data_IF_261187508127
#
_entry.id   IF_261187508127
#
_cell.length_a   1.000
_cell.length_b   1.000
_cell.length_c   1.000
_cell.angle_alpha   90.00
_cell.angle_beta   90.00
_cell.angle_gamma   90.00
#
_symmetry.space_group_name_H-M   'P 1'
#
loop_
_entity.id
_entity.type
_entity.pdbx_description
1 polymer ?
#
# COMPACT_ATOMS: atom_id res chain seq x y z
N UNK A 1 20.70 -22.62 2.05
CA UNK A 1 19.51 -22.08 2.22
C UNK A 1 19.93 -20.78 3.01
N UNK A 2 20.90 -19.99 2.39
CA UNK A 2 21.25 -18.43 3.47
C UNK A 2 20.12 -17.48 3.24
N UNK A 3 19.17 -17.54 3.26
CA UNK A 3 18.02 -15.96 2.83
C UNK A 3 17.84 -15.21 3.61
N UNK A 4 18.41 -15.51 5.52
CA UNK A 4 18.15 -14.41 5.64
C UNK A 4 18.72 -15.08 7.69
N UNK A 5 20.17 -14.21 7.12
CA UNK A 5 20.53 -14.40 8.27
C UNK A 5 19.55 -12.58 8.86
N UNK A 6 18.56 -12.64 9.92
CA UNK A 6 18.48 -11.06 10.22
C UNK A 6 19.55 -10.68 10.89
N UNK A 7 19.88 -9.41 10.28
CA UNK A 7 21.03 -8.96 10.64
C UNK A 7 20.67 -7.85 12.06
N UNK A 8 21.42 -8.27 13.30
CA UNK A 8 21.63 -7.57 14.21
C UNK A 8 21.06 -6.41 14.17
N UNK A 9 20.31 -5.88 14.86
CA UNK A 9 19.43 -4.50 14.88
C UNK A 9 20.67 -3.44 15.33
N UNK A 10 21.25 -2.67 14.50
CA UNK A 10 21.71 -1.53 14.82
C UNK A 10 20.89 -0.85 16.16
N UNK A 11 22.07 -0.30 16.72
CA UNK A 11 22.08 0.49 17.75
C UNK A 11 20.76 1.67 18.12
N UNK A 12 21.04 2.26 16.83
CA UNK A 12 20.16 3.12 16.40
C UNK A 12 19.10 2.19 15.58
N UNK A 13 18.46 1.25 15.79
CA UNK A 13 17.07 0.84 14.81
C UNK A 13 15.62 1.47 15.69
N UNK A 14 15.25 1.84 15.27
CA UNK A 14 13.77 1.57 15.62
C UNK A 14 12.28 0.94 15.19
N UNK A 15 12.90 0.15 13.76
CA UNK A 15 12.05 -1.25 14.17
C UNK A 15 11.55 -1.95 15.69
N UNK A 16 10.37 -2.40 15.52
CA UNK A 16 9.71 -2.94 16.65
C UNK A 16 9.14 -4.67 15.75
N UNK A 17 9.50 -5.35 16.44
CA UNK A 17 8.84 -6.66 16.22
C UNK A 17 7.42 -7.12 16.57
N UNK A 18 6.87 -6.05 17.19
CA UNK A 18 5.63 -6.25 17.59
C UNK A 18 4.66 -5.67 16.22
N UNK A 19 3.95 -6.54 15.99
CA UNK A 19 2.50 -6.31 14.84
C UNK A 19 1.29 -6.53 15.79
N UNK A 20 0.21 -5.56 15.43
CA UNK A 20 -1.15 -6.05 15.57
C UNK A 20 -2.19 -6.47 14.28
N UNK A 21 -2.31 -7.61 13.93
CA UNK A 21 -3.28 -8.23 12.86
C UNK A 21 -4.50 -8.43 12.91
N UNK A 22 -4.99 -7.59 11.59
CA UNK A 22 -6.64 -7.78 11.46
C UNK A 22 -6.95 -8.79 10.68
N UNK A 23 -7.58 -9.97 10.89
CA UNK A 23 -7.83 -11.38 10.28
C UNK A 23 -8.79 -11.12 9.02
N UNK A 24 -9.21 -10.31 9.53
CA UNK A 24 -10.68 -9.95 8.25
C UNK A 24 -11.98 -10.92 8.71
N UNK A 25 -11.42 -11.75 9.99
CA UNK A 25 -12.46 -12.78 10.28
C UNK A 25 -12.04 -14.15 9.18
N UNK A 26 -11.42 -13.95 8.51
CA UNK A 26 -10.93 -14.76 6.88
C UNK A 26 -9.75 -16.31 7.36
N UNK A 27 -9.08 -16.52 6.44
CA UNK A 27 -8.36 -17.68 6.86
C UNK A 27 -7.15 -17.09 6.65
N UNK A 28 -6.64 -16.31 6.28
CA UNK A 28 -5.35 -15.36 6.93
C UNK A 28 -4.73 -15.65 8.01
N UNK A 29 -5.39 -15.66 9.59
CA UNK A 29 -5.22 -15.86 11.03
C UNK A 29 -4.73 -17.10 11.26
N UNK A 30 -5.42 -17.83 10.78
CA UNK A 30 -4.83 -19.43 10.89
C UNK A 30 -3.62 -19.42 9.74
N UNK A 31 -3.55 -19.21 9.05
CA UNK A 31 -2.63 -19.77 7.99
C UNK A 31 -1.22 -18.84 8.58
N UNK A 32 -1.43 -18.31 8.87
CA UNK A 32 -0.14 -16.99 9.51
C UNK A 32 0.48 -17.17 10.78
N UNK A 33 -0.53 -17.71 11.69
CA UNK A 33 -0.32 -18.58 13.06
C UNK A 33 0.66 -19.57 12.78
N UNK A 34 0.44 -20.53 11.67
CA UNK A 34 1.33 -21.51 11.28
C UNK A 34 2.26 -21.38 10.60
N UNK A 35 2.49 -20.29 9.97
CA UNK A 35 3.86 -19.56 9.40
C UNK A 35 4.64 -19.09 10.58
N UNK A 36 4.24 -18.55 11.39
CA UNK A 36 5.36 -17.99 12.68
C UNK A 36 5.78 -19.69 13.51
N UNK A 37 5.37 -19.87 13.35
CA UNK A 37 5.76 -21.66 14.03
C UNK A 37 7.33 -21.81 13.46
N UNK A 38 7.29 -21.07 12.44
CA UNK A 38 8.62 -21.56 11.27
C UNK A 38 10.13 -20.08 11.62
N UNK A 39 9.12 -19.54 12.18
CA UNK A 39 9.73 -18.24 12.30
C UNK A 39 11.16 -18.23 13.34
N UNK A 40 12.16 -17.51 13.52
CA UNK A 40 12.86 -17.67 14.12
C UNK A 40 12.21 -16.90 15.66
N UNK A 41 12.24 -17.05 17.03
CA UNK A 41 12.44 -16.62 18.26
C UNK A 41 12.22 -15.12 18.19
N UNK A 42 11.76 -14.39 18.75
CA UNK A 42 11.59 -12.76 18.76
C UNK A 42 11.56 -12.16 17.63
N UNK A 43 11.58 -13.20 16.22
CA UNK A 43 11.96 -11.79 15.24
C UNK A 43 10.57 -11.40 14.68
N UNK A 44 8.92 -11.50 15.12
CA UNK A 44 7.59 -11.23 14.73
C UNK A 44 6.52 -11.69 15.57
N UNK A 45 6.36 -10.24 16.47
CA UNK A 45 5.43 -11.14 17.51
C UNK A 45 3.98 -10.23 17.34
N UNK A 46 3.00 -11.20 17.23
CA UNK A 46 1.88 -10.80 16.34
C UNK A 46 0.55 -10.90 17.29
N UNK A 47 0.07 -9.78 17.63
CA UNK A 47 -1.30 -9.89 18.12
C UNK A 47 -2.19 -9.77 17.13
N UNK A 48 -2.75 -10.55 17.17
CA UNK A 48 -4.19 -11.45 16.26
C UNK A 48 -5.27 -11.01 16.73
N UNK A 49 -6.32 -10.07 15.58
CA UNK A 49 -7.45 -9.89 15.93
C UNK A 49 -9.01 -9.95 14.91
N UNK A 50 -9.91 -10.09 15.29
CA UNK A 50 -10.86 -10.78 14.04
C UNK A 50 -10.92 -11.99 13.22
N UNK A 51 -10.38 -12.95 14.55
CA UNK A 51 -10.34 -14.43 13.97
C UNK A 51 -11.60 -15.28 13.49
N UNK A 52 -12.20 -14.70 14.82
CA UNK A 52 -13.61 -15.11 14.65
C UNK A 52 -14.86 -14.37 14.42
N UNK A 53 -16.00 -13.92 13.31
CA UNK A 53 -16.56 -13.59 12.91
C UNK A 53 -17.59 -13.45 11.64
N UNK A 54 -18.10 -12.57 11.07
CA UNK A 54 -18.36 -12.55 9.98
C UNK A 54 -17.16 -11.63 8.81
N UNK A 55 -17.53 -12.45 8.05
CA UNK A 55 -16.33 -11.97 6.69
C UNK A 55 -16.06 -10.22 6.17
N UNK A 56 -15.16 -10.19 6.52
CA UNK A 56 -14.72 -8.91 6.42
C UNK A 56 -15.72 -7.94 6.82
N UNK A 57 -16.53 -8.16 7.72
CA UNK A 57 -17.81 -7.06 8.35
C UNK A 57 -16.84 -6.01 9.38
N UNK A 58 -16.85 -5.32 9.11
CA UNK A 58 -16.63 -4.07 9.86
C UNK A 58 -14.70 -4.42 10.30
N UNK A 59 -13.86 -4.55 9.27
CA UNK A 59 -12.89 -5.57 9.05
C UNK A 59 -12.02 -5.80 7.76
N UNK A 60 -10.68 -5.98 7.88
CA UNK A 60 -10.03 -6.53 6.49
C UNK A 60 -9.56 -5.01 5.84
N UNK A 61 -8.95 -5.97 4.71
CA UNK A 61 -7.56 -4.80 3.44
C UNK A 61 -9.03 -3.26 3.47
N UNK A 62 -9.75 -3.53 3.21
CA UNK A 62 -10.77 -2.66 1.87
C UNK A 62 -11.77 -1.84 2.92
N UNK A 63 -12.13 -2.52 3.98
CA UNK A 63 -12.48 -1.57 5.30
C UNK A 63 -11.54 -0.84 5.68
N UNK A 64 -10.27 -0.83 5.98
CA UNK A 64 -9.60 0.22 6.42
C UNK A 64 -9.22 0.89 5.32
N UNK A 65 -8.64 0.73 3.98
CA UNK A 65 -8.31 1.26 2.98
C UNK A 65 -9.55 2.44 2.74
N UNK A 66 -10.60 1.58 2.55
CA UNK A 66 -11.97 3.15 1.85
C UNK A 66 -12.06 3.68 2.72
N UNK A 67 -12.49 3.28 4.20
CA UNK A 67 -13.13 4.05 4.82
C UNK A 67 -12.08 4.63 6.07
N UNK A 68 -10.76 4.92 5.98
CA UNK A 68 -9.59 5.32 6.57
C UNK A 68 -10.18 5.32 7.92
N UNK A 69 -10.62 4.29 8.44
CA UNK A 69 -10.94 4.07 9.74
C UNK A 69 -10.29 2.59 10.32
N UNK A 70 -10.26 2.88 11.90
CA UNK A 70 -9.89 1.55 12.78
C UNK A 70 -10.68 0.37 12.27
N UNK A 71 -10.46 -0.95 12.40
CA UNK A 71 -11.09 -1.43 12.47
C UNK A 71 -11.73 -2.27 13.83
N UNK A 72 -12.90 -2.67 13.58
CA UNK A 72 -13.42 -3.18 15.23
C UNK A 72 -12.45 -4.13 15.65
N UNK A 73 -12.39 -3.58 17.31
CA UNK A 73 -11.50 -4.59 18.18
C UNK A 73 -9.88 -3.50 18.27
N UNK A 74 -10.06 -2.73 17.76
CA UNK A 74 -8.72 -1.95 17.41
C UNK A 74 -8.43 -0.34 18.07
N UNK A 75 -9.36 -0.30 18.96
CA UNK A 75 -10.23 0.90 19.55
C UNK A 75 -9.00 1.47 20.48
N UNK A 76 -7.79 0.56 21.46
CA UNK A 76 -7.11 0.25 21.96
C UNK A 76 -5.76 0.67 21.34
N UNK A 77 -5.34 0.51 20.40
CA UNK A 77 -4.14 0.54 19.47
C UNK A 77 -3.36 2.50 19.61
N UNK A 78 -2.35 2.20 19.97
CA UNK A 78 -1.68 3.48 20.01
C UNK A 78 -1.55 4.03 18.63
N UNK A 79 -0.96 5.41 18.40
CA UNK A 79 -0.76 6.32 17.59
C UNK A 79 0.63 5.94 16.60
N UNK A 80 1.70 5.03 17.77
CA UNK A 80 2.83 4.20 17.57
C UNK A 80 2.87 2.48 16.97
N UNK A 81 1.33 2.13 17.07
CA UNK A 81 1.06 0.63 17.58
C UNK A 81 1.13 0.45 15.51
N UNK A 82 2.00 -0.31 14.95
CA UNK A 82 2.18 -1.25 14.00
C UNK A 82 0.88 -1.60 13.58
N UNK A 83 0.36 -1.72 12.57
CA UNK A 83 -0.76 -2.44 12.52
C UNK A 83 -0.86 -2.69 11.42
N UNK A 84 -1.44 -4.07 11.16
CA UNK A 84 -1.92 -4.79 9.47
C UNK A 84 -3.12 -5.08 9.19
N UNK A 85 -3.60 -5.25 8.11
CA UNK A 85 -4.93 -6.03 7.86
C UNK A 85 -4.74 -6.81 6.66
N UNK A 86 -5.34 -7.94 6.75
CA UNK A 86 -5.71 -8.84 5.13
C UNK A 86 -7.23 -8.97 4.92
N UNK A 87 -7.46 -9.27 3.70
CA UNK A 87 -8.58 -9.77 3.63
C UNK A 87 -8.94 -10.48 3.54
N UNK A 88 -10.41 -10.74 3.65
CA UNK A 88 -10.72 -12.68 4.09
C UNK A 88 -10.06 -13.79 3.08
N UNK A 89 -9.60 -13.67 2.09
CA UNK A 89 -9.01 -14.42 1.23
C UNK A 89 -7.30 -14.40 1.28
N UNK A 90 -7.21 -13.21 2.16
CA UNK A 90 -5.31 -12.90 2.23
C UNK A 90 -4.58 -12.37 0.82
N UNK A 91 -5.51 -12.15 -0.25
CA UNK A 91 -4.90 -11.74 -1.16
C UNK A 91 -4.29 -10.33 -1.29
N UNK A 92 -4.36 -9.31 0.05
CA UNK A 92 -4.29 -8.17 0.52
C UNK A 92 -3.54 -7.46 1.38
N UNK A 93 -3.21 -6.85 1.63
CA UNK A 93 -2.18 -6.94 2.62
C UNK A 93 -2.48 -5.00 2.87
N UNK A 94 -2.74 -3.99 3.93
CA UNK A 94 -2.98 -2.83 4.01
C UNK A 94 -1.97 -2.79 5.07
N UNK A 95 -0.97 -1.93 5.47
CA UNK A 95 -0.27 -1.59 6.93
C UNK A 95 -1.30 -0.58 7.34
N UNK A 96 -1.09 0.07 8.63
CA UNK A 96 -1.68 1.55 9.00
C UNK A 96 -1.39 1.68 10.30
N UNK A 97 -1.50 2.77 11.10
CA UNK A 97 -1.57 2.89 12.17
C UNK A 97 -3.03 3.87 12.96
N UNK A 98 -3.00 4.18 13.84
CA UNK A 98 -4.29 5.10 14.66
C UNK A 98 -3.51 6.51 13.97
N UNK A 99 -4.59 7.05 13.91
CA UNK A 99 -4.47 8.71 14.02
C UNK A 99 -4.75 9.39 15.26
N UNK A 100 -4.41 10.84 15.85
CA UNK A 100 -4.43 11.19 16.93
C UNK A 100 -5.92 11.30 17.75
N UNK A 101 -6.58 11.15 16.64
CA UNK A 101 -8.37 11.00 16.96
C UNK A 101 -8.37 9.44 17.85
N UNK A 102 -7.82 8.93 17.34
CA UNK A 102 -8.15 7.12 17.96
C UNK A 102 -9.41 6.22 17.21
N UNK A 103 -9.72 7.31 16.03
CA UNK A 103 -10.66 6.56 15.18
C UNK A 103 -10.52 6.23 13.30
N UNK A 104 -9.18 7.22 13.13
CA UNK A 104 -8.96 6.75 11.82
C UNK A 104 -7.78 6.28 11.59
N UNK A 105 -7.47 5.71 10.78
CA UNK A 105 -6.27 5.08 10.49
C UNK A 105 -5.49 5.89 9.50
N UNK A 106 -4.65 6.04 9.27
CA UNK A 106 -2.98 6.77 8.72
C UNK A 106 -2.74 5.39 7.94
N UNK A 107 -3.02 5.29 6.71
CA UNK A 107 -2.82 4.46 5.35
C UNK A 107 -1.23 3.71 5.42
N UNK A 108 -0.72 3.15 5.44
CA UNK A 108 0.34 2.41 4.69
C UNK A 108 0.09 1.12 3.17
N UNK A 109 -0.16 1.94 2.91
CA UNK A 109 -1.04 1.15 1.77
C UNK A 109 -0.22 0.38 0.37
N UNK A 110 -0.96 -0.47 -0.37
CA UNK A 110 -0.12 -1.47 -1.57
C UNK A 110 1.30 -0.06 -2.09
N UNK A 111 0.85 1.49 -2.36
CA UNK A 111 1.95 2.13 -2.96
C UNK A 111 3.01 2.37 -2.60
N UNK A 112 3.07 2.40 -1.09
CA UNK A 112 4.16 2.71 -0.11
C UNK A 112 4.88 1.36 0.35
N UNK A 113 3.91 0.28 0.38
CA UNK A 113 4.60 -1.16 0.17
C UNK A 113 5.72 -1.40 -1.21
N UNK A 114 4.90 -0.94 -2.39
CA UNK A 114 5.74 -0.96 -3.51
C UNK A 114 7.60 -0.16 -3.60
N UNK A 115 6.83 1.04 -2.93
CA UNK A 115 7.79 1.94 -2.78
C UNK A 115 9.36 1.05 -1.75
N UNK A 116 8.55 0.83 -0.22
CA UNK A 116 9.55 0.23 0.22
C UNK A 116 10.43 -0.78 -0.58
N UNK A 117 10.15 -1.50 -0.71
CA UNK A 117 10.75 -2.91 -1.96
C UNK A 117 11.22 -1.98 -2.40
N UNK A 118 10.86 -1.12 -3.69
CA UNK A 118 11.75 -0.64 -4.90
C UNK A 118 12.91 0.25 -4.48
N UNK A 119 12.68 0.71 -3.14
CA UNK A 119 14.25 1.84 -2.25
C UNK A 119 15.40 0.18 -2.43
N UNK A 120 14.63 -0.76 -1.94
CA UNK A 120 15.50 -2.14 -1.91
C UNK A 120 16.43 -2.12 -2.94
N UNK A 121 15.58 -2.81 -3.69
CA UNK A 121 16.29 -3.04 -5.11
C UNK A 121 17.29 -1.96 -5.71
N UNK A 122 17.16 -0.99 -5.38
CA UNK A 122 18.24 0.12 -5.21
C UNK A 122 18.10 0.55 -7.14
N UNK A 123 19.02 0.46 -7.86
CA UNK A 123 19.75 1.03 -8.92
C UNK A 123 18.69 0.35 -10.35
N UNK A 124 18.51 1.21 -11.15
CA UNK A 124 17.62 1.00 -12.31
C UNK A 124 16.16 0.45 -12.21
N UNK A 125 15.48 1.17 -11.22
CA UNK A 125 14.24 1.36 -10.88
C UNK A 125 13.51 1.70 -12.18
N UNK A 126 12.54 1.56 -13.05
CA UNK A 126 11.81 2.32 -13.97
C UNK A 126 10.65 2.32 -13.77
N UNK A 127 9.88 2.92 -13.37
CA UNK A 127 8.19 2.81 -13.34
C UNK A 127 7.75 2.81 -14.67
N UNK A 128 6.65 1.49 -14.58
CA UNK A 128 5.73 1.93 -15.53
C UNK A 128 4.60 1.86 -15.12
N UNK A 129 3.58 2.44 -15.90
CA UNK A 129 2.00 3.08 -15.99
C UNK A 129 1.59 2.14 -17.04
N UNK A 130 0.04 1.40 -16.41
CA UNK A 130 -0.58 0.36 -16.47
C UNK A 130 -2.31 0.81 -16.41
N UNK A 131 -2.80 0.12 -17.19
CA UNK A 131 -4.26 0.00 -16.97
C UNK A 131 -4.98 -0.07 -15.18
N UNK A 132 -5.67 -0.03 -14.62
CA UNK A 132 -6.67 -0.17 -13.25
C UNK A 132 -6.66 -2.02 -13.54
N UNK A 133 -6.17 -2.95 -12.56
CA UNK A 133 -6.19 -3.86 -12.32
C UNK A 133 -5.14 -5.01 -12.87
N UNK A 134 -5.29 -5.90 -11.52
CA UNK A 134 -3.48 -6.71 -11.18
C UNK A 134 -3.31 -7.43 -12.30
N UNK A 135 -3.86 -8.04 -13.80
CA UNK A 135 -3.43 -8.67 -14.34
C UNK A 135 -2.74 -7.94 -15.35
N UNK A 136 -3.05 -6.47 -15.87
CA UNK A 136 -2.14 -5.57 -16.45
C UNK A 136 -0.67 -4.72 -15.97
N UNK A 137 -1.03 -5.00 -14.62
CA UNK A 137 0.67 -4.98 -13.42
C UNK A 137 1.57 -6.02 -13.78
N UNK A 138 0.98 -7.38 -13.08
CA UNK A 138 1.68 -8.47 -13.47
C UNK A 138 2.21 -8.92 -14.88
N UNK A 139 1.26 -8.55 -16.28
CA UNK A 139 1.86 -8.55 -17.49
C UNK A 139 3.15 -7.55 -17.55
N UNK A 140 3.07 -6.63 -17.07
CA UNK A 140 4.11 -5.91 -16.95
C UNK A 140 5.26 -6.03 -16.19
N UNK A 141 5.15 -6.21 -15.15
CA UNK A 141 6.32 -7.07 -14.04
C UNK A 141 6.89 -7.94 -14.78
N UNK A 142 5.93 -8.97 -15.07
CA UNK A 142 6.81 -10.14 -16.08
C UNK A 142 7.96 -9.99 -16.99
N UNK A 143 8.04 -8.63 -17.90
CA UNK A 143 9.50 -8.34 -18.60
C UNK A 143 10.71 -7.59 -17.58
N UNK A 144 10.77 -7.93 -16.29
CA UNK A 144 12.04 -7.62 -15.73
C UNK A 144 11.93 -8.90 -15.15
N UNK A 145 13.79 -8.76 -14.80
CA UNK A 145 14.37 -9.74 -13.88
C UNK A 145 13.80 -10.28 -12.90
N UNK A 146 13.33 -8.85 -12.27
CA UNK A 146 12.50 -8.89 -10.73
C UNK A 146 11.47 -7.34 -10.71
N UNK A 147 10.22 -8.19 -10.82
CA UNK A 147 8.94 -7.20 -11.31
C UNK A 147 8.11 -6.90 -9.76
N UNK A 148 7.91 -6.08 -9.51
CA UNK A 148 7.31 -5.40 -8.01
C UNK A 148 6.25 -4.59 -8.85
N UNK A 149 4.84 -4.65 -8.10
CA UNK A 149 3.62 -4.04 -8.47
C UNK A 149 2.71 -4.66 -7.20
N UNK A 150 2.17 -3.41 -6.68
CA UNK A 150 0.90 -3.52 -6.17
C UNK A 150 -0.11 -2.64 -6.34
N UNK A 151 -1.20 -2.88 -6.45
CA UNK A 151 -2.10 -1.86 -6.41
C UNK A 151 -2.64 -1.09 -5.14
N UNK A 152 -2.84 0.26 -5.00
CA UNK A 152 -3.59 0.98 -3.43
C UNK A 152 -4.12 0.18 -2.57
N UNK A 153 -5.27 -0.39 -2.78
CA UNK A 153 -5.63 -2.07 -2.41
C UNK A 153 -4.62 -2.70 -1.56
N UNK A 154 -3.71 -2.57 -1.89
CA UNK A 154 -2.52 -3.81 -1.33
C UNK A 154 -2.48 -4.99 -1.57
N UNK A 155 -3.51 -5.36 -3.51
CA UNK A 155 -2.81 -6.32 -4.08
C UNK A 155 -1.82 -6.79 -5.03
N UNK A 156 -1.12 -7.06 -4.61
CA UNK A 156 0.23 -7.38 -5.20
C UNK A 156 1.24 -8.41 -4.86
N UNK A 157 2.60 -8.37 -5.72
CA UNK A 157 3.49 -8.81 -5.25
C UNK A 157 4.73 -9.08 -5.99
N UNK A 158 5.59 -9.38 -5.63
CA UNK A 158 7.27 -9.42 -6.30
C UNK A 158 7.23 -11.03 -7.14
N UNK A 159 7.30 -10.61 -8.74
CA UNK A 159 8.08 -11.20 -9.64
C UNK A 159 9.16 -11.77 -10.29
N UNK A 160 9.56 -12.77 -10.31
CA UNK A 160 10.87 -13.21 -10.90
C UNK A 160 11.12 -14.02 -11.79
N UNK A 161 12.26 -13.83 -13.23
CA UNK A 161 12.02 -14.29 -13.98
C UNK A 161 12.93 -15.35 -14.03
N UNK A 162 12.85 -16.40 -15.11
CA UNK A 162 13.08 -17.99 -14.73
C UNK A 162 14.46 -18.28 -14.48
N UNK A 163 15.58 -16.78 -14.54
CA UNK A 163 16.86 -16.50 -14.08
C UNK A 163 16.89 -16.78 -12.46
N UNK A 164 16.36 -15.77 -12.25
CA UNK A 164 16.37 -15.47 -10.47
C UNK A 164 14.99 -16.99 -9.76
N UNK A 165 14.22 -17.31 -10.77
CA UNK A 165 13.19 -18.52 -9.89
C UNK A 165 14.34 -19.52 -9.71
N UNK A 166 15.50 -20.01 -9.54
CA UNK A 166 16.28 -20.95 -9.38
C UNK A 166 16.84 -20.36 -7.88
N UNK A 167 17.22 -19.26 -7.72
CA UNK A 167 17.60 -18.40 -6.36
C UNK A 167 15.99 -18.40 -5.20
N UNK A 168 15.22 -17.57 -5.88
CA UNK A 168 14.05 -17.81 -5.16
C UNK A 168 12.84 -18.32 -5.21
N UNK A 169 12.88 -19.54 -4.68
CA UNK A 169 11.70 -20.89 -5.24
C UNK A 169 9.96 -20.36 -4.81
N UNK A 170 9.63 -20.10 -5.72
CA UNK A 170 8.49 -19.57 -6.84
C UNK A 170 7.70 -19.01 -5.66
N UNK A 171 7.35 -17.58 -5.15
CA UNK A 171 6.34 -16.55 -4.84
C UNK A 171 4.87 -16.70 -5.63
N UNK A 172 4.36 -17.18 -4.81
CA UNK A 172 2.96 -17.06 -5.05
C UNK A 172 2.93 -15.86 -5.61
N UNK A 173 1.64 -15.29 -6.82
CA UNK A 173 0.74 -14.53 -6.94
C UNK A 173 -0.07 -13.59 -6.15
N UNK A 174 -0.30 -13.20 -5.17
CA UNK A 174 -1.60 -12.34 -4.21
C UNK A 174 -1.51 -13.28 -3.09
N UNK A 175 -0.26 -13.45 -2.25
CA UNK A 175 -0.06 -13.47 -1.12
C UNK A 175 0.07 -12.91 0.02
N UNK A 176 -0.79 -12.54 0.69
CA UNK A 176 -0.44 -11.29 1.76
C UNK A 176 -0.01 -11.67 2.99
N UNK A 177 0.30 -12.80 3.43
CA UNK A 177 1.77 -13.30 4.20
C UNK A 177 2.84 -13.68 3.63
N UNK A 178 2.93 -13.75 2.51
CA UNK A 178 4.44 -13.80 2.14
C UNK A 178 4.89 -12.17 2.07
N UNK A 179 3.82 -11.49 1.57
CA UNK A 179 3.90 -9.72 1.77
C UNK A 179 4.28 -9.43 2.89
N UNK A 180 3.60 -9.58 3.74
CA UNK A 180 3.71 -9.52 5.19
C UNK A 180 5.09 -9.30 5.62
N UNK A 181 5.43 -10.79 5.43
CA UNK A 181 7.04 -11.40 6.14
C UNK A 181 7.73 -10.18 5.08
N UNK A 182 8.05 -10.33 4.20
CA UNK A 182 8.63 -9.68 2.87
C UNK A 182 8.74 -7.92 3.51
N UNK A 183 7.55 -7.25 4.07
CA UNK A 183 7.40 -6.04 4.37
C UNK A 183 8.52 -5.75 6.05
N UNK A 184 7.78 -6.84 6.60
CA UNK A 184 8.55 -6.73 8.35
C UNK A 184 10.54 -7.35 7.85
N UNK A 185 10.43 -7.41 6.89
CA UNK A 185 12.24 -8.25 6.99
C UNK A 185 12.79 -7.02 6.49
N UNK A 186 11.93 -6.30 5.37
CA UNK A 186 12.45 -4.89 5.04
C UNK A 186 12.66 -3.80 6.11
N UNK A 187 11.35 -3.61 7.08
CA UNK A 187 11.23 -2.72 8.10
C UNK A 187 12.59 -2.98 8.98
N UNK A 188 12.93 -4.29 9.39
CA UNK A 188 13.69 -4.91 9.87
C UNK A 188 15.16 -4.52 9.49
N UNK A 189 15.32 -4.44 7.84
CA UNK A 189 16.61 -4.36 7.34
C UNK A 189 17.31 -2.67 7.32
N UNK A 190 16.12 -1.82 7.12
CA UNK A 190 16.42 -0.65 7.18
C UNK A 190 16.70 0.05 9.02
N UNK A 191 15.74 -0.66 9.74
CA UNK A 191 15.77 -0.33 10.87
C UNK A 191 14.52 0.81 11.48
N UNK A 192 13.48 0.59 10.67
CA UNK A 192 12.20 2.11 10.46
C UNK A 192 10.95 1.34 11.54
N UNK A 193 10.93 2.33 11.79
CA UNK A 193 9.54 2.09 12.44
C UNK A 193 8.79 2.92 11.62
N UNK A 194 6.77 2.48 11.59
CA UNK A 194 5.86 2.62 10.83
C UNK A 194 5.98 4.15 10.81
N UNK A 195 6.22 5.02 11.73
CA UNK A 195 6.74 7.05 11.44
C UNK A 195 7.97 6.89 10.15
N UNK A 196 8.92 6.33 10.38
CA UNK A 196 10.03 5.89 9.41
C UNK A 196 9.82 5.68 8.09
N UNK A 197 8.61 4.86 8.14
CA UNK A 197 8.24 4.71 6.66
C UNK A 197 7.29 5.39 6.28
N UNK A 198 5.97 6.00 6.72
CA UNK A 198 5.14 7.03 6.61
C UNK A 198 5.74 7.91 6.06
N UNK A 199 6.72 8.53 6.39
CA UNK A 199 7.26 10.17 6.02
C UNK A 199 7.89 9.65 4.33
N UNK A 200 7.81 8.75 3.49
CA UNK A 200 8.26 8.25 2.16
C UNK A 200 6.96 8.79 1.34
N UNK A 201 6.71 9.91 0.40
CA UNK A 201 6.62 10.30 -0.46
C UNK A 201 4.97 10.97 -0.74
N UNK A 202 4.41 10.20 -0.44
CA UNK A 202 2.64 10.35 -1.03
C UNK A 202 1.39 10.90 -0.16
N UNK A 203 -0.13 11.32 -0.67
CA UNK A 203 -0.82 11.30 0.14
C UNK A 203 -2.35 11.26 -0.54
N UNK A 204 -2.67 10.42 0.25
CA UNK A 204 -4.58 10.14 -0.58
C UNK A 204 -5.39 11.44 -0.53
N UNK A 205 -5.40 11.47 -1.80
CA UNK A 205 -6.40 12.90 -1.70
C UNK A 205 -8.26 11.96 -1.06
N UNK A 206 -8.85 13.06 -1.06
CA UNK A 206 -10.28 12.08 -0.69
C UNK A 206 -11.47 12.38 -2.33
N UNK A 207 -11.88 10.82 -1.95
CA UNK A 207 -12.11 10.66 -3.11
C UNK A 207 -13.79 11.43 -3.62
N UNK A 208 -13.55 11.52 -5.35
CA UNK A 208 -14.70 12.64 -5.27
C UNK A 208 -15.63 11.31 -6.12
N UNK A 209 -17.73 11.31 -5.72
CA UNK A 209 -18.27 10.72 -6.13
C UNK A 209 -18.53 10.82 -7.84
N UNK A 210 -19.25 9.55 -9.05
CA UNK A 210 -19.83 10.09 -10.12
C UNK A 210 -18.58 10.10 -10.87
N UNK A 211 -18.15 8.43 -11.30
CA UNK A 211 -17.09 8.12 -12.21
C UNK A 211 -17.02 8.49 -13.70
N UNK A 212 -18.92 8.45 -14.00
CA UNK A 212 -19.21 8.05 -15.22
C UNK A 212 -18.77 8.96 -16.39
N UNK A 213 -18.97 10.58 -15.86
CA UNK A 213 -18.44 11.97 -16.59
C UNK A 213 -16.42 12.27 -16.41
N UNK A 214 -16.01 10.90 -16.39
CA UNK A 214 -14.72 10.91 -16.28
C UNK A 214 -14.14 9.79 -17.51
N UNK A 215 -13.34 10.31 -18.14
CA UNK A 215 -12.29 9.53 -19.30
C UNK A 215 -11.01 9.51 -19.03
N UNK A 216 -10.15 8.86 -19.34
CA UNK A 216 -8.48 9.00 -19.27
C UNK A 216 -7.82 8.18 -20.43
N UNK A 217 -7.03 8.33 -20.29
CA UNK A 217 -5.43 8.04 -21.47
C UNK A 217 -5.68 6.42 -21.07
N UNK A 218 -5.18 5.80 -21.95
CA UNK A 218 -4.70 4.57 -21.58
C UNK A 218 -3.62 3.79 -19.94
N UNK A 219 -3.01 4.65 -20.18
CA UNK A 219 -1.80 4.59 -18.81
C UNK A 219 -2.59 5.25 -17.66
N UNK A 220 -3.85 5.54 -17.80
CA UNK A 220 -4.85 6.65 -17.10
C UNK A 220 -4.69 7.60 -15.94
N UNK A 221 -3.21 7.89 -16.55
CA UNK A 221 -2.26 9.30 -16.20
C UNK A 221 -3.18 10.77 -16.43
N UNK A 222 -3.49 11.02 -17.78
CA UNK A 222 -4.36 11.85 -18.85
C UNK A 222 -6.28 12.08 -19.01
N UNK A 223 -6.54 12.97 -17.89
CA UNK A 223 -7.65 13.31 -18.52
C UNK A 223 -8.12 13.57 -19.29
N UNK A 224 -8.97 12.64 -20.34
CA UNK A 224 -9.65 13.36 -21.66
C UNK A 224 -10.82 13.91 -21.18
N UNK A 225 -11.54 13.62 -20.67
CA UNK A 225 -13.06 14.06 -20.21
C UNK A 225 -13.11 14.50 -19.07
N UNK A 226 -13.73 15.34 -18.84
CA UNK A 226 -14.16 16.50 -19.04
C UNK A 226 -13.05 17.68 -20.04
N UNK A 227 -13.44 18.09 -20.95
CA UNK A 227 -12.26 18.95 -21.62
C UNK A 227 -12.02 20.03 -20.62
N UNK A 228 -10.73 20.44 -20.89
CA UNK A 228 -10.10 21.34 -20.33
C UNK A 228 -9.34 21.47 -19.06
N UNK A 229 -10.15 20.67 -18.68
CA UNK A 229 -9.80 19.72 -16.96
C UNK A 229 -8.36 19.54 -16.78
N UNK A 230 -7.77 18.69 -17.82
CA UNK A 230 -6.17 18.27 -17.73
C UNK A 230 -5.26 19.49 -18.00
N UNK A 231 -5.70 20.63 -18.79
CA UNK A 231 -4.67 22.10 -18.63
C UNK A 231 -4.78 22.49 -17.67
N UNK A 232 -6.42 22.40 -16.35
CA UNK A 232 -6.41 22.67 -14.88
C UNK A 232 -5.46 22.16 -13.74
N UNK A 233 -5.23 20.79 -14.04
CA UNK A 233 -4.53 19.98 -13.27
C UNK A 233 -3.11 20.22 -13.56
N UNK A 234 -2.75 20.50 -14.89
CA UNK A 234 -1.64 20.75 -14.98
C UNK A 234 -1.00 22.27 -14.47
N UNK A 235 -1.59 23.57 -14.54
CA UNK A 235 -1.45 24.83 -14.05
C UNK A 235 -0.99 24.29 -12.59
N UNK A 236 -2.14 23.61 -11.81
CA UNK A 236 -2.41 23.39 -10.25
C UNK A 236 -0.67 22.50 -10.13
N UNK A 237 -0.10 21.50 -10.41
CA UNK A 237 0.93 20.67 -10.64
C UNK A 237 2.45 21.78 -10.91
N UNK A 238 2.29 22.64 -11.47
CA UNK A 238 3.38 23.61 -12.04
C UNK A 238 3.49 24.44 -11.18
N UNK A 239 2.89 24.78 -10.20
CA UNK A 239 2.81 25.33 -8.44
C UNK A 239 3.74 24.89 -7.72
N UNK A 240 4.22 23.72 -7.67
CA UNK A 240 4.86 22.86 -6.98
C UNK A 240 5.66 22.11 -7.87
N UNK A 241 7.29 21.98 -6.63
CA UNK A 241 8.45 21.48 -7.20
C UNK A 241 8.22 20.02 -7.13
N UNK A 242 8.95 19.55 -7.94
CA UNK A 242 9.20 18.08 -7.98
C UNK A 242 7.71 17.41 -8.10
N UNK A 243 6.19 18.27 -8.26
CA UNK A 243 5.31 17.49 -8.26
C UNK A 243 4.78 17.07 -9.63
N UNK A 244 3.67 15.71 -8.76
CA UNK A 244 2.89 15.18 -10.51
C UNK A 244 1.93 14.84 -9.69
N UNK A 245 0.60 14.99 -10.42
CA UNK A 245 -0.84 14.72 -10.07
C UNK A 245 -1.43 14.17 -11.36
N UNK A 246 -2.59 13.28 -11.11
CA UNK A 246 -3.39 12.82 -12.26
C UNK A 246 -5.30 12.18 -11.13
N UNK A 247 -5.95 12.65 -12.10
CA UNK A 247 -7.19 12.25 -11.99
C UNK A 247 -7.48 10.60 -12.60
N UNK A 248 -8.22 9.63 -12.16
CA UNK A 248 -9.01 8.55 -12.61
C UNK A 248 -9.95 7.97 -12.62
N UNK A 249 -10.78 8.00 -12.76
CA UNK A 249 -12.22 6.94 -12.53
C UNK A 249 -11.55 5.99 -11.55
N UNK A 250 -12.50 4.95 -10.60
CA UNK A 250 -11.92 3.69 -10.48
C UNK A 250 -12.89 2.64 -11.30
N UNK A 251 -11.95 1.41 -11.47
CA UNK A 251 -12.32 0.45 -11.80
C UNK A 251 -13.73 -0.11 -11.21
N UNK A 252 -13.55 -0.38 -10.29
CA UNK A 252 -14.72 -1.30 -9.72
C UNK A 252 -15.88 -0.31 -8.51
N UNK A 253 -15.82 0.85 -8.38
CA UNK A 253 -16.30 1.67 -7.33
C UNK A 253 -16.87 2.89 -8.24
N UNK A 254 -17.99 3.57 -7.58
CA UNK A 254 -18.29 4.89 -7.85
C UNK A 254 -17.80 6.12 -7.68
N UNK A 255 -16.46 6.17 -7.99
CA UNK A 255 -15.98 7.02 -7.27
C UNK A 255 -14.70 7.62 -8.27
N UNK A 256 -14.44 8.94 -8.30
CA UNK A 256 -13.13 9.89 -8.90
C UNK A 256 -11.50 9.67 -7.96
N UNK A 257 -10.68 8.98 -8.19
CA UNK A 257 -9.11 8.89 -7.64
C UNK A 257 -8.30 9.53 -8.04
N UNK A 258 -8.34 10.56 -6.72
CA UNK A 258 -6.89 11.90 -6.97
C UNK A 258 -5.22 11.55 -6.52
N UNK A 259 -4.74 11.50 -7.15
CA UNK A 259 -3.27 11.08 -7.02
C UNK A 259 -2.69 12.39 -6.83
N UNK A 260 -1.90 12.56 -6.22
CA UNK A 260 -0.89 13.58 -5.89
C UNK A 260 0.51 13.45 -5.06
N UNK A 261 1.52 13.97 -5.72
CA UNK A 261 3.43 13.90 -5.38
C UNK A 261 3.97 15.25 -5.35
N UNK A 262 4.62 15.30 -4.24
CA UNK A 262 5.66 16.21 -4.16
C UNK A 262 6.21 16.35 -3.69
N UNK A 263 7.43 17.43 -2.89
CA UNK A 263 8.88 17.50 -2.50
C UNK A 263 8.51 17.08 -1.01
N UNK A 264 7.31 17.82 -0.31
CA UNK A 264 6.99 17.46 0.93
C UNK A 264 5.58 16.90 0.78
N UNK A 265 5.24 16.81 2.28
CA UNK A 265 4.21 15.83 2.27
C UNK A 265 2.94 17.00 2.79
N UNK A 266 3.47 18.19 2.97
CA UNK A 266 2.57 19.74 2.96
C UNK A 266 1.77 20.26 1.39
N UNK A 267 2.88 20.11 0.67
CA UNK A 267 2.61 20.35 -0.56
C UNK A 267 2.03 19.48 -1.33
N UNK A 268 2.56 17.54 -1.03
CA UNK A 268 1.22 17.22 -1.91
C UNK A 268 -0.29 17.08 -1.28
N UNK A 269 -0.24 17.30 -0.01
CA UNK A 269 -1.68 17.50 0.47
C UNK A 269 -2.28 18.13 0.34
N UNK A 270 -1.47 19.69 0.02
CA UNK A 270 -2.43 20.98 -0.64
C UNK A 270 -2.27 21.05 -1.86
N UNK A 271 -1.76 19.87 -2.58
CA UNK A 271 -2.10 19.70 -4.18
C UNK A 271 -3.48 18.92 -4.01
N UNK A 272 -3.22 17.81 -3.53
CA UNK A 272 -4.30 16.80 -3.54
C UNK A 272 -5.71 17.40 -3.12
N UNK A 273 -5.84 18.10 -2.19
CA UNK A 273 -7.12 19.12 -1.85
C UNK A 273 -7.41 20.05 -2.70
N UNK A 274 -6.28 20.68 -3.76
CA UNK A 274 -6.78 21.30 -4.69
C UNK A 274 -7.80 20.92 -5.60
N UNK A 275 -6.54 19.78 -5.92
CA UNK A 275 -7.41 18.90 -7.58
C UNK A 275 -8.95 18.33 -7.08
N UNK A 276 -8.88 17.94 -5.92
CA UNK A 276 -10.18 17.46 -5.15
C UNK A 276 -11.08 18.28 -5.37
N UNK A 277 -10.95 20.00 -4.93
CA UNK A 277 -11.91 20.33 -4.93
C UNK A 277 -12.22 21.07 -6.31
N UNK A 278 -10.99 20.90 -7.10
CA UNK A 278 -11.20 21.14 -8.62
C UNK A 278 -12.27 20.54 -9.14
N UNK A 279 -12.18 19.25 -8.82
CA UNK A 279 -12.97 17.81 -9.34
C UNK A 279 -14.25 17.63 -8.84
N UNK A 280 -14.27 18.35 -7.77
CA UNK A 280 -15.90 18.42 -6.76
C UNK A 280 -16.75 19.37 -7.68
N UNK A 281 -15.67 20.42 -7.94
CA UNK A 281 -16.87 21.96 -8.68
C UNK A 281 -17.21 21.81 -10.06
N UNK A 282 -16.97 20.54 -10.65
CA UNK A 282 -17.57 20.28 -12.31
C UNK A 282 -18.36 19.72 -12.15
#
# INVERSE_FOLDING_TARGET
>A
MKVFQLGTLSEKSHYSPNLTLDCANGVGGEKMRMLCRFLPEDSLNIQFRNEDGELNHECGADYVKIGQVLPAGFEDVSVTTKCASFDGDADRLIYFRATGDGKKAALLDGDLIAVLLTKFIKEGVTPIFVPTGVKHLHHAALKFDIGVYFEANGHGTVVFSEKFDQLVRKWVVGDAMADLLLVESLLRWYGYSVDDWEQSLYTNAPNVNDRSKYRTSYEETVLLEPEGVQEKINDLVQQYHCARAFVRPSGTENIVRVYAEARTWEEADLLGRSLADLIKNL
#
